data_IF_593765137115
#
_entry.id   IF_593765137115
#
_cell.length_a   1.000
_cell.length_b   1.000
_cell.length_c   1.000
_cell.angle_alpha   90.00
_cell.angle_beta   90.00
_cell.angle_gamma   90.00
#
_symmetry.space_group_name_H-M   'P 1'
#
loop_
_entity.id
_entity.type
_entity.pdbx_description
1 polymer ?
#
# COMPACT_ATOMS: atom_id res chain seq x y z
N UNK A 1 9.51 -11.19 -8.97
CA UNK A 1 10.40 -11.87 -8.97
C UNK A 1 10.26 -12.93 -7.44
N UNK A 2 10.28 -14.43 -7.43
CA UNK A 2 9.68 -14.80 -6.29
C UNK A 2 10.11 -14.98 -5.17
N UNK A 3 9.29 -14.68 -4.40
CA UNK A 3 9.35 -15.47 -2.99
C UNK A 3 9.76 -16.36 -2.39
N UNK A 4 9.98 -16.90 -1.56
CA UNK A 4 10.59 -18.18 -1.28
C UNK A 4 9.03 -18.92 -1.08
N UNK A 5 8.52 -19.91 -1.80
CA UNK A 5 7.71 -21.19 -1.52
C UNK A 5 8.06 -22.00 -0.68
N UNK A 6 7.65 -22.20 0.50
CA UNK A 6 7.76 -23.22 1.38
C UNK A 6 6.61 -24.08 1.14
N UNK A 7 7.05 -24.98 1.04
CA UNK A 7 5.71 -26.24 1.06
C UNK A 7 5.44 -26.85 2.89
N UNK A 8 4.29 -26.51 2.93
CA UNK A 8 3.50 -26.75 4.33
C UNK A 8 3.76 -27.68 5.28
N UNK A 9 4.73 -28.46 4.58
CA UNK A 9 5.29 -29.84 5.29
C UNK A 9 6.94 -29.57 5.74
N UNK A 10 7.48 -28.33 5.07
CA UNK A 10 8.99 -27.98 5.62
C UNK A 10 8.29 -27.16 6.58
N UNK A 11 7.54 -26.01 6.86
CA UNK A 11 7.28 -24.64 8.05
C UNK A 11 7.21 -25.90 8.98
N UNK A 12 8.11 -26.30 9.25
CA UNK A 12 8.30 -26.29 11.26
C UNK A 12 8.88 -25.14 11.65
N UNK A 13 8.02 -24.19 12.85
CA UNK A 13 8.84 -22.98 12.86
C UNK A 13 10.09 -23.33 13.79
N UNK A 14 10.60 -24.19 13.80
CA UNK A 14 12.15 -24.25 14.27
C UNK A 14 12.90 -24.22 13.19
N UNK A 15 12.99 -25.15 12.01
CA UNK A 15 13.58 -25.31 10.60
C UNK A 15 13.55 -23.64 9.96
N UNK A 16 12.20 -22.97 9.96
CA UNK A 16 12.62 -21.27 9.77
C UNK A 16 13.77 -20.75 10.83
N UNK A 17 13.62 -20.67 11.68
CA UNK A 17 14.41 -20.33 12.78
C UNK A 17 16.14 -20.60 12.23
N UNK A 18 16.46 -21.54 12.03
CA UNK A 18 17.49 -22.33 11.59
C UNK A 18 18.03 -21.75 10.02
N UNK A 19 17.18 -21.96 9.47
CA UNK A 19 17.66 -21.07 8.10
C UNK A 19 17.70 -19.58 8.38
N UNK A 20 16.95 -18.85 9.34
CA UNK A 20 17.38 -17.53 9.26
C UNK A 20 18.52 -17.05 9.79
N UNK A 21 18.86 -17.84 10.77
CA UNK A 21 20.17 -18.15 11.62
C UNK A 21 21.52 -18.38 10.70
N UNK A 22 21.59 -19.36 9.77
CA UNK A 22 22.35 -20.20 9.01
C UNK A 22 22.52 -19.20 7.90
N UNK A 23 21.77 -18.32 7.17
CA UNK A 23 21.75 -17.63 5.74
C UNK A 23 22.07 -16.48 6.27
N UNK A 24 21.90 -15.73 6.88
CA UNK A 24 21.76 -13.98 6.39
C UNK A 24 21.77 -13.59 7.88
N UNK A 25 22.16 -14.40 9.70
CA UNK A 25 22.14 -14.21 10.67
C UNK A 25 21.15 -13.11 11.55
N UNK A 26 21.41 -12.33 12.24
CA UNK A 26 20.62 -11.34 12.78
C UNK A 26 19.60 -10.55 11.93
N UNK A 27 19.97 -9.74 10.55
CA UNK A 27 19.64 -9.51 9.79
C UNK A 27 18.23 -10.35 9.19
N UNK A 28 18.49 -11.66 9.18
CA UNK A 28 17.95 -12.63 8.62
C UNK A 28 16.69 -12.74 9.81
N UNK A 29 16.63 -13.16 10.74
CA UNK A 29 15.85 -12.85 11.90
C UNK A 29 14.85 -12.09 11.94
N UNK A 30 15.74 -10.23 11.42
CA UNK A 30 15.32 -9.10 11.98
C UNK A 30 13.72 -9.17 10.55
N UNK A 31 14.33 -9.58 9.68
CA UNK A 31 13.04 -9.67 8.25
C UNK A 31 11.98 -11.06 8.58
N UNK A 32 12.15 -12.15 9.87
CA UNK A 32 10.99 -12.57 10.25
C UNK A 32 9.93 -11.95 11.25
N UNK A 33 10.82 -11.22 11.83
CA UNK A 33 10.25 -10.17 12.82
C UNK A 33 9.97 -9.11 12.28
N UNK A 34 9.85 -8.50 11.01
CA UNK A 34 9.39 -7.46 10.24
C UNK A 34 8.14 -8.12 9.54
N UNK A 35 7.41 -8.41 10.29
CA UNK A 35 5.60 -8.77 9.75
C UNK A 35 4.92 -7.95 9.91
N UNK A 36 4.93 -6.75 10.50
CA UNK A 36 4.46 -5.57 10.30
C UNK A 36 4.87 -4.57 9.32
N UNK A 37 4.32 -4.56 8.40
CA UNK A 37 4.27 -3.55 7.27
C UNK A 37 2.90 -3.09 7.67
N UNK A 38 2.21 -1.53 7.93
CA UNK A 38 1.60 -0.73 8.01
C UNK A 38 0.43 -1.69 7.38
N UNK A 39 -0.46 -2.63 8.75
CA UNK A 39 -1.61 -3.19 8.37
C UNK A 39 -2.14 -2.69 6.97
N UNK A 40 -2.02 -3.81 6.54
CA UNK A 40 -2.72 -4.13 4.88
C UNK A 40 -4.47 -3.90 5.31
N UNK A 41 -4.71 -3.96 6.31
CA UNK A 41 -5.99 -3.93 6.82
C UNK A 41 -7.35 -2.94 6.02
N UNK A 42 -6.70 -1.70 5.84
CA UNK A 42 -7.00 -0.99 4.86
C UNK A 42 -7.06 -0.93 2.97
N UNK A 43 -6.13 -2.27 2.69
CA UNK A 43 -6.02 -1.76 1.41
C UNK A 43 -6.99 -2.44 0.68
N UNK A 44 -8.26 -2.06 -0.81
CA UNK A 44 -8.29 -2.76 -1.23
C UNK A 44 -7.97 -4.04 -1.67
N UNK A 45 -8.90 -4.82 -2.66
CA UNK A 45 -8.92 -6.28 -2.81
C UNK A 45 -7.94 -5.91 -4.33
N UNK A 46 -7.34 -7.14 -4.89
CA UNK A 46 -6.49 -6.73 -5.82
C UNK A 46 -7.28 -6.12 -7.47
N UNK A 47 -8.78 -7.00 -7.10
CA UNK A 47 -9.42 -6.40 -8.43
C UNK A 47 -10.13 -5.30 -8.35
N UNK A 48 -10.30 -4.84 -7.32
CA UNK A 48 -10.95 -3.37 -7.00
C UNK A 48 -9.65 -2.36 -7.27
N UNK A 49 -8.19 -2.73 -6.69
CA UNK A 49 -7.35 -1.81 -6.90
C UNK A 49 -6.73 -1.84 -8.56
N UNK A 50 -7.07 -2.80 -9.26
CA UNK A 50 -6.87 -2.89 -10.41
C UNK A 50 -8.01 -2.41 -11.46
N UNK A 51 -9.82 -2.11 -11.00
CA UNK A 51 -10.56 -1.47 -11.37
C UNK A 51 -9.91 -0.07 -11.04
N UNK A 52 -10.06 0.38 -9.97
CA UNK A 52 -9.67 2.35 -9.56
C UNK A 52 -8.60 2.24 -10.69
N UNK A 53 -7.32 2.03 -10.98
CA UNK A 53 -6.53 1.90 -11.89
C UNK A 53 -6.94 2.37 -13.68
N UNK A 54 -7.97 1.24 -13.89
CA UNK A 54 -8.06 1.38 -14.90
C UNK A 54 -8.63 2.43 -15.24
N UNK A 55 -9.87 2.64 -14.33
CA UNK A 55 -10.95 3.88 -14.41
C UNK A 55 -10.18 5.23 -14.15
N UNK A 56 -8.73 5.24 -13.42
CA UNK A 56 -7.40 6.25 -13.71
C UNK A 56 -7.20 6.71 -14.87
N UNK A 57 -7.19 5.30 -15.60
CA UNK A 57 -6.82 6.13 -17.22
C UNK A 57 -7.94 6.34 -18.40
N UNK A 58 -8.96 6.75 -18.21
CA UNK A 58 -10.04 7.05 -18.58
C UNK A 58 -10.15 8.68 -17.97
N UNK A 59 -10.55 9.66 -19.50
CA UNK A 59 -10.49 11.25 -19.25
C UNK A 59 -11.78 11.50 -17.39
N UNK A 60 -12.59 10.82 -17.66
CA UNK A 60 -13.67 11.06 -16.69
C UNK A 60 -12.87 10.65 -15.40
N UNK A 61 -12.83 9.63 -15.28
CA UNK A 61 -12.34 9.20 -14.00
C UNK A 61 -10.85 10.01 -13.19
N UNK A 62 -10.28 10.10 -13.95
CA UNK A 62 -9.23 11.16 -13.69
C UNK A 62 -9.93 12.31 -13.24
N UNK A 63 -10.80 13.15 -13.85
CA UNK A 63 -11.38 14.12 -12.78
C UNK A 63 -12.15 13.94 -11.97
N UNK A 64 -12.43 12.60 -11.87
CA UNK A 64 -13.23 12.14 -10.32
C UNK A 64 -12.30 12.04 -9.48
N UNK A 65 -10.66 11.37 -10.06
CA UNK A 65 -9.80 11.34 -8.97
C UNK A 65 -9.53 12.86 -8.49
N UNK A 66 -9.28 13.45 -8.99
CA UNK A 66 -8.62 15.09 -9.35
C UNK A 66 -9.52 15.75 -8.51
N UNK A 67 -10.84 15.49 -8.14
CA UNK A 67 -11.97 16.40 -7.69
C UNK A 67 -11.45 15.80 -6.45
N UNK A 68 -11.40 14.79 -6.12
CA UNK A 68 -11.24 14.13 -4.88
C UNK A 68 -10.24 14.10 -4.04
N UNK A 69 -9.31 14.56 -4.82
CA UNK A 69 -7.82 15.36 -4.46
C UNK A 69 -7.99 16.79 -3.92
N UNK A 70 -8.65 17.54 -4.89
CA UNK A 70 -8.58 18.91 -4.57
C UNK A 70 -9.81 18.56 -3.41
N UNK A 71 -10.60 18.21 -2.87
CA UNK A 71 -11.51 18.10 -1.69
C UNK A 71 -10.96 17.59 -0.33
N UNK A 72 -10.09 16.75 -0.55
CA UNK A 72 -9.08 15.91 0.50
C UNK A 72 -7.34 17.13 0.60
N UNK A 73 -6.59 16.47 0.13
CA UNK A 73 -5.40 16.54 0.33
C UNK A 73 -4.85 17.90 0.13
N UNK A 74 -5.60 18.49 -1.38
CA UNK A 74 -5.43 19.66 -1.24
C UNK A 74 -5.32 20.89 -0.73
N UNK A 75 -6.66 20.91 -0.26
CA UNK A 75 -6.96 21.57 0.74
C UNK A 75 -5.94 22.58 1.62
N UNK A 76 -5.53 23.38 1.85
CA UNK A 76 -4.96 24.15 2.95
C UNK A 76 -5.49 24.22 4.76
N UNK A 77 -4.55 24.26 5.71
CA UNK A 77 -5.16 23.73 6.44
C UNK A 77 -5.04 25.59 7.02
N UNK A 78 -6.13 25.58 7.34
CA UNK A 78 -6.38 27.17 7.89
C UNK A 78 -6.90 27.68 9.33
N UNK A 79 -6.07 28.09 9.94
CA UNK A 79 -6.27 28.44 11.68
C UNK A 79 -5.64 29.56 11.79
N UNK A 80 -6.72 30.38 12.31
CA UNK A 80 -6.23 31.84 12.68
C UNK A 80 -7.36 32.15 14.11
N UNK A 81 -6.18 32.35 14.89
CA UNK A 81 -6.89 33.23 16.15
C UNK A 81 -7.63 31.69 17.54
N UNK A 82 -6.70 30.55 17.29
CA UNK A 82 -6.83 29.32 17.70
C UNK A 82 -5.86 29.03 18.71
N UNK A 83 -6.41 28.28 20.32
CA UNK A 83 -5.28 28.24 21.02
C UNK A 83 -4.46 26.78 20.21
N UNK A 84 -3.48 26.46 21.29
CA UNK A 84 -2.77 25.25 20.57
C UNK A 84 -2.87 24.12 20.67
N UNK A 85 -4.35 23.44 21.49
CA UNK A 85 -5.21 22.44 21.80
C UNK A 85 -6.43 22.32 20.60
N UNK A 86 -7.02 23.52 19.95
CA UNK A 86 -7.73 23.61 18.92
C UNK A 86 -6.96 23.35 17.65
N UNK A 87 -5.38 23.93 17.40
CA UNK A 87 -4.52 23.91 16.57
C UNK A 87 -4.39 22.35 16.33
N UNK A 88 -4.27 21.64 17.26
CA UNK A 88 -4.04 20.30 17.11
C UNK A 88 -4.98 19.39 16.72
N UNK A 89 -6.26 20.24 17.59
CA UNK A 89 -7.38 19.06 17.47
C UNK A 89 -8.05 19.48 15.58
N UNK A 90 -7.55 20.10 14.79
CA UNK A 90 -7.78 20.53 13.51
C UNK A 90 -6.51 19.95 12.54
N UNK A 91 -5.59 20.40 12.78
CA UNK A 91 -4.44 19.36 12.46
C UNK A 91 -4.67 18.16 12.29
N UNK A 92 -5.14 17.08 13.52
CA UNK A 92 -5.45 15.96 13.49
C UNK A 92 -6.69 15.00 12.77
N UNK A 93 -7.60 16.49 12.48
CA UNK A 93 -8.92 15.97 11.87
C UNK A 93 -8.35 16.01 10.11
N UNK A 94 -7.51 17.41 9.73
CA UNK A 94 -6.77 17.26 8.71
C UNK A 94 -6.29 16.05 8.46
N UNK A 95 -5.45 15.66 9.19
CA UNK A 95 -4.37 14.55 8.88
C UNK A 95 -5.27 13.04 8.37
N UNK A 96 -6.66 13.35 9.21
CA UNK A 96 -7.56 12.20 8.46
C UNK A 96 -8.44 11.98 7.10
N UNK A 97 -8.69 13.33 6.88
CA UNK A 97 -8.94 13.70 5.84
C UNK A 97 -8.05 13.16 4.33
N UNK A 98 -6.65 13.57 4.57
CA UNK A 98 -5.36 13.06 3.52
C UNK A 98 -5.12 12.09 3.69
N UNK A 99 -5.45 11.21 4.75
CA UNK A 99 -4.99 9.47 4.95
C UNK A 99 -6.18 8.78 3.93
N UNK A 100 -7.23 9.48 4.21
CA UNK A 100 -8.30 9.19 3.12
C UNK A 100 -7.76 9.20 1.64
N UNK A 101 -7.42 10.04 1.10
CA UNK A 101 -6.47 10.64 -0.01
C UNK A 101 -5.08 9.62 -0.22
N UNK A 102 -4.59 9.38 0.33
CA UNK A 102 -3.49 8.60 0.36
C UNK A 102 -3.64 7.04 -0.09
N UNK A 103 -4.47 6.64 0.81
CA UNK A 103 -5.22 5.36 0.75
C UNK A 103 -6.02 4.82 -1.31
N UNK A 104 -6.37 6.27 -1.55
CA UNK A 104 -6.64 5.86 -2.53
C UNK A 104 -5.93 5.72 -3.46
N UNK A 105 -4.95 6.55 -3.60
CA UNK A 105 -3.95 7.08 -4.49
C UNK A 105 -2.97 6.04 -4.64
N UNK A 106 -2.34 5.12 -3.13
CA UNK A 106 -1.79 3.77 -2.75
C UNK A 106 -2.41 2.98 -4.34
N UNK A 107 -3.95 2.49 -3.63
CA UNK A 107 -4.69 1.60 -4.25
C UNK A 107 -4.25 1.55 -6.19
N UNK A 108 -4.61 2.88 -6.56
CA UNK A 108 -3.97 3.22 -8.12
C UNK A 108 -3.08 2.87 -8.25
N UNK A 109 -1.98 3.09 -7.84
CA UNK A 109 -0.80 3.00 -7.96
C UNK A 109 -0.42 1.06 -7.45
N UNK A 110 -0.94 0.36 -6.77
CA UNK A 110 -1.37 -1.20 -6.47
C UNK A 110 -1.73 -1.31 -7.86
N UNK A 111 -3.36 -1.34 -8.19
CA UNK A 111 -3.77 -1.90 -9.53
C UNK A 111 -2.84 -1.02 -10.66
N UNK A 112 -1.62 -0.16 -10.68
CA UNK A 112 -0.52 -0.52 -11.82
C UNK A 112 0.36 -1.29 -11.89
N UNK A 113 0.63 -1.57 -10.92
CA UNK A 113 1.75 -2.60 -10.64
C UNK A 113 1.16 -4.53 -11.32
N UNK A 114 0.19 -4.47 -10.50
CA UNK A 114 -0.75 -5.89 -10.94
C UNK A 114 -0.65 -6.00 -12.10
N UNK A 115 -1.27 -4.87 -12.60
CA UNK A 115 -1.25 -5.09 -14.41
C UNK A 115 -0.06 -4.89 -14.72
N UNK A 116 0.91 -4.39 -14.83
CA UNK A 116 2.44 -4.36 -15.22
C UNK A 116 2.69 -5.61 -14.86
N UNK A 117 2.72 -6.60 -14.07
CA UNK A 117 2.96 -7.54 -13.51
C UNK A 117 2.78 -8.99 -14.57
N UNK A 118 0.86 -8.72 -14.53
CA UNK A 118 0.71 -9.48 -15.46
C UNK A 118 0.87 -9.40 -17.12
N UNK A 119 1.17 -7.93 -17.62
CA UNK A 119 1.38 -7.93 -19.27
C UNK A 119 3.11 -8.32 -19.05
N UNK A 120 3.99 -8.97 -17.83
CA UNK A 120 5.13 -9.67 -18.28
C UNK A 120 4.91 -11.01 -17.93
N UNK A 121 4.47 -11.25 -17.33
CA UNK A 121 3.73 -13.27 -17.56
C UNK A 121 2.84 -13.61 -18.18
N UNK A 122 2.34 -12.78 -18.86
CA UNK A 122 1.62 -13.17 -20.42
C UNK A 122 3.08 -13.46 -22.04
N UNK A 123 3.71 -11.96 -21.64
CA UNK A 123 5.18 -11.94 -22.52
C UNK A 123 5.90 -13.21 -22.90
N UNK A 124 6.02 -13.95 -21.57
CA UNK A 124 7.42 -14.93 -20.88
C UNK A 124 6.86 -16.52 -21.37
N UNK A 125 4.92 -16.50 -21.71
CA UNK A 125 4.46 -17.89 -21.57
C UNK A 125 4.57 -18.40 -23.07
N UNK A 126 5.17 -17.76 -23.97
CA UNK A 126 5.26 -17.78 -25.23
C UNK A 126 6.54 -18.05 -26.04
N UNK A 127 7.90 -18.32 -25.06
CA UNK A 127 9.03 -18.69 -25.99
C UNK A 127 9.99 -19.96 -25.41
#
# INVERSE_FOLDING_TARGET
>A
MTGPFIAGREAQPLDLLEQGVAGNGWEGLEGLFNLDGPKDGLKPEDDLAEFMWGLSQTAHGRKMFEWMMDISIRQPLRITGATIEQSALMGATRQGINGFAEVILKAIAEGSQINSTRKQSQNGAGS
#
